data_IF_604301234810
#
_entry.id   IF_604301234810
#
_cell.length_a   1.000
_cell.length_b   1.000
_cell.length_c   1.000
_cell.angle_alpha   90.00
_cell.angle_beta   90.00
_cell.angle_gamma   90.00
#
_symmetry.space_group_name_H-M   'P 1'
#
loop_
_entity.id
_entity.type
_entity.pdbx_description
1 polymer ?
#
# COMPACT_ATOMS: atom_id res chain seq x y z
N UNK A 1 -73.66 -28.52 -8.90
CA UNK A 1 -72.16 -28.30 -9.80
C UNK A 1 -71.68 -27.48 -8.94
N UNK A 2 -71.89 -26.02 -8.12
CA UNK A 2 -71.34 -25.30 -7.06
C UNK A 2 -70.10 -25.94 -5.97
N UNK A 3 -70.66 -26.71 -5.47
CA UNK A 3 -70.00 -27.08 -3.85
C UNK A 3 -68.65 -27.70 -4.50
N UNK A 4 -69.16 -28.89 -5.55
CA UNK A 4 -67.34 -29.27 -5.74
C UNK A 4 -66.20 -28.57 -6.31
N UNK A 5 -66.80 -27.11 -7.05
CA UNK A 5 -65.59 -26.28 -7.66
C UNK A 5 -65.38 -25.32 -6.19
N UNK A 6 -66.35 -25.09 -5.22
CA UNK A 6 -65.42 -24.50 -3.89
C UNK A 6 -64.64 -24.83 -3.52
N UNK A 7 -64.87 -26.57 -3.49
CA UNK A 7 -63.99 -27.61 -2.86
C UNK A 7 -62.69 -27.26 -3.38
N UNK A 8 -62.51 -27.26 -4.72
CA UNK A 8 -61.34 -27.96 -5.56
C UNK A 8 -60.43 -25.93 -5.32
N UNK A 9 -61.41 -25.41 -5.22
CA UNK A 9 -60.62 -23.86 -5.45
C UNK A 9 -59.78 -23.77 -3.60
N UNK A 10 -60.81 -24.25 -2.65
CA UNK A 10 -60.19 -24.85 -1.24
C UNK A 10 -58.80 -25.26 -1.19
N UNK A 11 -58.90 -26.22 -1.80
CA UNK A 11 -57.65 -27.21 -1.99
C UNK A 11 -56.70 -26.43 -3.04
N UNK A 12 -57.06 -26.02 -3.90
CA UNK A 12 -55.63 -24.43 -4.29
C UNK A 12 -55.50 -23.98 -3.54
N UNK A 13 -56.01 -23.58 -2.64
CA UNK A 13 -55.64 -21.88 -1.93
C UNK A 13 -54.87 -22.71 -1.30
N UNK A 14 -55.33 -23.78 -0.49
CA UNK A 14 -54.32 -24.52 0.65
C UNK A 14 -53.49 -24.59 -0.13
N UNK A 15 -52.71 -25.63 -0.99
CA UNK A 15 -51.69 -26.16 -1.54
C UNK A 15 -50.45 -24.45 -1.96
N UNK A 16 -51.30 -23.70 -2.39
CA UNK A 16 -50.80 -22.97 -2.82
C UNK A 16 -49.87 -22.01 -1.34
N UNK A 17 -50.62 -21.55 -0.49
CA UNK A 17 -50.04 -21.18 0.81
C UNK A 17 -48.68 -22.11 1.08
N UNK A 18 -48.97 -23.40 1.39
CA UNK A 18 -47.89 -24.12 1.62
C UNK A 18 -46.75 -24.12 0.62
N UNK A 19 -46.86 -23.87 -0.71
CA UNK A 19 -45.81 -23.68 -1.57
C UNK A 19 -45.10 -22.31 -1.12
N UNK A 20 -46.07 -21.69 -0.67
CA UNK A 20 -45.32 -19.67 -0.37
C UNK A 20 -44.44 -20.18 0.67
N UNK A 21 -45.53 -20.75 1.42
CA UNK A 21 -44.65 -21.16 2.70
C UNK A 21 -42.82 -21.86 2.86
N UNK A 22 -43.03 -23.05 2.18
CA UNK A 22 -41.60 -23.93 2.05
C UNK A 22 -40.96 -22.99 1.32
N UNK A 23 -41.05 -22.08 0.50
CA UNK A 23 -40.63 -21.05 -0.59
C UNK A 23 -39.68 -19.93 0.32
N UNK A 24 -40.94 -19.37 0.97
CA UNK A 24 -40.12 -18.08 1.35
C UNK A 24 -39.32 -18.84 3.07
N UNK A 25 -39.73 -19.66 3.41
CA UNK A 25 -38.53 -20.43 4.33
C UNK A 25 -37.13 -20.71 3.48
N UNK A 26 -37.18 -21.54 2.41
CA UNK A 26 -35.82 -21.48 2.16
C UNK A 26 -34.74 -20.39 1.32
N UNK A 27 -35.93 -19.11 1.01
CA UNK A 27 -35.06 -17.96 0.30
C UNK A 27 -34.34 -17.34 2.00
N UNK A 28 -35.36 -17.88 3.22
CA UNK A 28 -34.92 -16.79 4.12
C UNK A 28 -33.48 -17.88 4.93
N UNK A 29 -33.62 -19.25 4.97
CA UNK A 29 -32.53 -20.22 4.97
C UNK A 29 -31.23 -19.73 4.25
N UNK A 30 -31.88 -19.57 2.57
CA UNK A 30 -30.11 -18.97 1.82
C UNK A 30 -29.71 -18.34 1.96
N UNK A 31 -30.87 -16.83 2.64
CA UNK A 31 -30.05 -15.82 2.90
C UNK A 31 -29.14 -15.88 4.01
N UNK A 32 -29.41 -16.46 5.42
CA UNK A 32 -29.34 -16.36 6.90
C UNK A 32 -27.46 -17.29 6.69
N UNK A 33 -27.35 -18.31 5.18
CA UNK A 33 -26.30 -19.16 5.19
C UNK A 33 -25.30 -18.32 4.58
N UNK A 34 -25.55 -17.44 3.78
CA UNK A 34 -25.14 -16.32 3.31
C UNK A 34 -24.34 -15.19 4.22
N UNK A 35 -25.65 -14.54 5.18
CA UNK A 35 -25.11 -14.12 6.07
C UNK A 35 -23.94 -14.09 6.73
N UNK A 36 -23.85 -15.41 7.38
CA UNK A 36 -23.08 -16.34 8.11
C UNK A 36 -21.67 -16.17 7.53
N UNK A 37 -21.92 -16.61 6.23
CA UNK A 37 -20.55 -16.68 5.62
C UNK A 37 -20.13 -15.23 5.19
N UNK A 38 -20.32 -14.32 5.21
CA UNK A 38 -20.34 -13.01 5.02
C UNK A 38 -19.30 -12.55 6.42
N UNK A 39 -20.42 -12.80 7.42
CA UNK A 39 -19.54 -12.53 8.71
C UNK A 39 -18.12 -13.44 9.04
N UNK A 40 -18.07 -14.52 8.46
CA UNK A 40 -17.16 -15.31 8.92
C UNK A 40 -15.66 -14.48 7.97
N UNK A 41 -16.03 -13.93 6.67
CA UNK A 41 -15.28 -13.68 5.93
C UNK A 41 -14.69 -12.27 6.25
N UNK A 42 -15.69 -11.81 6.84
CA UNK A 42 -15.33 -10.40 7.42
C UNK A 42 -14.51 -10.27 8.77
N UNK A 43 -14.48 -11.69 9.30
CA UNK A 43 -13.89 -12.16 10.80
C UNK A 43 -12.46 -12.23 9.96
N UNK A 44 -12.41 -12.98 9.12
CA UNK A 44 -11.09 -12.93 8.17
C UNK A 44 -9.95 -12.17 7.83
N UNK A 45 -10.54 -11.23 7.13
CA UNK A 45 -10.31 -10.42 6.95
C UNK A 45 -9.76 -9.31 8.08
N UNK A 46 -10.98 -9.73 8.51
CA UNK A 46 -10.07 -8.09 9.96
C UNK A 46 -9.13 -8.98 10.56
N UNK A 47 -8.87 -10.07 11.04
CA UNK A 47 -7.58 -10.98 11.52
C UNK A 47 -6.54 -10.46 10.66
N UNK A 48 -6.45 -10.84 9.43
CA UNK A 48 -6.06 -10.53 8.32
C UNK A 48 -4.97 -9.44 8.47
N UNK A 49 -6.11 -8.15 8.45
CA UNK A 49 -5.48 -6.82 8.58
C UNK A 49 -4.85 -6.06 9.59
N UNK A 50 -5.29 -6.70 10.71
CA UNK A 50 -4.50 -6.41 11.78
C UNK A 50 -3.29 -6.91 11.85
N UNK A 51 -3.28 -8.54 11.69
CA UNK A 51 -1.89 -8.61 11.65
C UNK A 51 -1.00 -8.28 10.30
N UNK A 52 -1.09 -7.70 9.16
CA UNK A 52 -0.81 -7.24 8.51
C UNK A 52 -0.45 -5.51 8.74
N UNK A 53 -1.18 -4.83 9.94
CA UNK A 53 -1.16 -3.73 10.03
C UNK A 53 0.09 -3.69 11.11
N UNK A 54 -0.05 -5.16 11.93
CA UNK A 54 1.41 -4.91 12.68
C UNK A 54 2.75 -5.33 12.66
N UNK A 55 2.52 -6.16 11.64
CA UNK A 55 3.76 -6.39 10.58
C UNK A 55 4.09 -4.93 9.82
N UNK A 56 3.47 -4.33 9.15
CA UNK A 56 4.04 -2.86 8.39
C UNK A 56 4.35 -1.95 9.43
N UNK A 57 3.57 -1.73 10.62
CA UNK A 57 4.63 -0.98 11.94
C UNK A 57 5.90 -1.33 11.99
N UNK A 58 6.23 -2.73 12.47
CA UNK A 58 7.28 -3.00 12.17
C UNK A 58 8.51 -2.92 11.07
N UNK A 59 7.48 -3.68 9.84
CA UNK A 59 8.80 -3.29 8.24
C UNK A 59 9.07 -1.75 8.40
N UNK A 60 8.22 -1.13 8.31
CA UNK A 60 8.30 0.23 8.33
C UNK A 60 8.99 1.48 9.55
N UNK A 61 9.49 0.25 10.55
CA UNK A 61 9.99 1.66 11.63
C UNK A 61 10.90 2.59 11.04
N UNK A 62 11.83 2.12 10.35
CA UNK A 62 12.82 3.08 9.74
C UNK A 62 12.27 3.66 8.50
N UNK A 63 11.23 4.87 9.04
CA UNK A 63 10.30 5.84 7.63
C UNK A 63 10.15 6.82 8.34
N UNK A 64 10.42 7.84 7.49
CA UNK A 64 9.72 9.04 8.18
C UNK A 64 8.97 9.13 7.71
N UNK A 65 7.51 8.42 8.08
CA UNK A 65 6.04 8.44 7.65
C UNK A 65 5.85 8.13 8.87
N UNK A 66 6.77 7.36 9.79
CA UNK A 66 6.12 6.65 11.22
C UNK A 66 7.19 7.26 11.91
N UNK A 67 7.75 7.90 11.90
CA UNK A 67 9.21 8.83 12.47
C UNK A 67 8.67 9.58 13.21
N UNK A 68 7.46 10.16 14.42
CA UNK A 68 7.10 10.96 15.52
C UNK A 68 8.20 11.85 15.53
N UNK A 69 9.10 11.43 15.99
CA UNK A 69 10.18 12.48 16.48
C UNK A 69 10.83 13.41 15.04
N UNK A 70 10.88 12.63 13.80
CA UNK A 70 10.93 13.38 12.82
C UNK A 70 10.07 14.06 12.00
N UNK A 71 8.91 13.94 12.30
CA UNK A 71 7.79 14.52 11.92
C UNK A 71 7.48 16.04 12.63
N UNK A 72 7.49 15.58 13.87
CA UNK A 72 7.51 17.07 14.85
C UNK A 72 8.55 17.60 14.36
N UNK A 73 10.26 17.15 13.79
CA UNK A 73 10.55 18.37 13.85
C UNK A 73 10.98 19.25 12.18
N UNK A 74 9.93 18.39 11.60
CA UNK A 74 9.79 18.92 10.17
C UNK A 74 8.05 20.35 10.95
N UNK A 75 7.67 19.61 11.61
CA UNK A 75 6.16 20.19 11.51
C UNK A 75 6.45 21.93 12.75
N UNK A 76 7.51 21.17 13.12
CA UNK A 76 7.91 22.85 14.31
C UNK A 76 8.45 23.98 13.32
N UNK A 77 9.06 23.26 11.99
CA UNK A 77 9.80 23.99 11.39
C UNK A 77 8.45 24.89 10.18
N UNK A 78 7.18 24.34 10.09
CA UNK A 78 6.20 24.59 9.19
C UNK A 78 6.12 23.53 7.59
N UNK A 79 7.31 22.51 7.83
CA UNK A 79 7.54 21.51 6.82
C UNK A 79 6.18 20.69 7.23
N UNK A 80 5.12 20.27 5.90
CA UNK A 80 4.99 19.12 5.71
C UNK A 80 5.38 18.19 5.12
N UNK A 81 5.32 16.80 6.12
CA UNK A 81 6.04 15.29 6.05
C UNK A 81 6.08 14.71 4.70
N UNK A 82 4.74 14.64 4.43
CA UNK A 82 3.99 13.61 3.43
C UNK A 82 4.71 14.63 1.77
N UNK A 83 4.19 15.83 2.05
CA UNK A 83 4.63 16.52 0.89
C UNK A 83 6.34 16.71 0.58
N UNK A 84 7.09 16.65 1.78
CA UNK A 84 8.44 16.68 1.91
C UNK A 84 9.00 15.43 0.79
N UNK A 85 8.53 13.89 1.71
CA UNK A 85 8.71 12.89 1.27
C UNK A 85 8.96 12.89 -0.57
N UNK A 86 7.61 13.24 -1.05
CA UNK A 86 7.17 13.29 -2.48
C UNK A 86 8.53 14.08 -3.32
N UNK A 87 8.64 15.65 -2.65
CA UNK A 87 9.80 16.09 -3.12
C UNK A 87 11.28 15.89 -3.12
N UNK A 88 11.71 14.96 -2.00
CA UNK A 88 12.53 13.86 -1.70
C UNK A 88 12.93 13.41 -2.87
N UNK A 89 11.71 12.40 -3.03
CA UNK A 89 12.01 10.96 -4.27
C UNK A 89 11.65 12.12 -5.89
N UNK A 90 11.10 12.74 -5.71
CA UNK A 90 11.28 13.03 -7.19
C UNK A 90 12.48 14.22 -6.88
N UNK A 91 12.91 14.93 -6.67
CA UNK A 91 14.13 15.78 -6.45
C UNK A 91 15.34 14.19 -6.45
N UNK A 92 15.33 13.14 -6.16
CA UNK A 92 16.47 12.51 -6.10
C UNK A 92 16.14 11.62 -8.27
N UNK A 93 14.49 11.20 -8.25
CA UNK A 93 14.68 10.33 -9.61
C UNK A 93 14.06 11.63 -10.67
N UNK A 94 14.17 12.76 -10.63
CA UNK A 94 14.74 13.46 -11.37
C UNK A 94 15.76 13.67 -12.21
N UNK A 95 16.69 13.71 -11.69
CA UNK A 95 18.36 13.46 -11.84
C UNK A 95 18.52 12.46 -12.65
N UNK A 96 17.58 10.91 -12.91
CA UNK A 96 18.06 10.31 -14.22
C UNK A 96 17.30 10.98 -15.26
N UNK A 97 18.96 10.77 -16.07
CA UNK A 97 18.88 11.62 -17.37
C UNK A 97 19.10 10.56 -18.17
N UNK A 98 18.45 10.88 -19.70
CA UNK A 98 18.93 9.93 -20.53
C UNK A 98 20.24 9.87 -21.29
N UNK A 99 20.80 9.01 -21.36
CA UNK A 99 22.47 8.90 -21.46
C UNK A 99 23.34 9.54 -20.62
N UNK A 100 23.01 9.86 -19.36
CA UNK A 100 24.23 10.39 -18.42
C UNK A 100 24.10 9.64 -16.96
N UNK A 101 25.03 9.57 -16.29
CA UNK A 101 24.36 9.00 -15.13
C UNK A 101 23.85 9.50 -14.03
N UNK A 102 23.02 9.09 -13.12
CA UNK A 102 22.17 9.88 -12.11
C UNK A 102 23.58 10.72 -11.00
N UNK A 103 23.85 12.07 -11.11
CA UNK A 103 24.71 12.57 -10.32
C UNK A 103 24.88 12.55 -8.84
N UNK A 104 23.79 11.90 -8.41
CA UNK A 104 23.92 11.42 -7.09
C UNK A 104 24.47 10.31 -6.35
N UNK A 105 24.56 9.27 -6.95
CA UNK A 105 25.28 7.92 -7.65
C UNK A 105 26.56 8.28 -7.71
N UNK A 106 27.48 7.92 -6.30
CA UNK A 106 28.93 8.11 -7.04
C UNK A 106 29.72 6.97 -7.39
N UNK A 107 29.34 6.73 -8.30
CA UNK A 107 29.90 6.00 -9.34
C UNK A 107 29.52 5.88 -10.98
N UNK A 108 30.77 6.25 -11.62
CA UNK A 108 30.37 5.62 -13.16
C UNK A 108 29.46 4.14 -13.44
N UNK A 109 28.49 4.40 -14.13
CA UNK A 109 27.99 2.77 -15.00
C UNK A 109 28.85 2.29 -15.48
N UNK A 110 29.14 0.75 -15.78
CA UNK A 110 29.86 -0.07 -16.16
C UNK A 110 29.47 -0.82 -17.41
N UNK A 111 28.13 -0.97 -17.59
CA UNK A 111 27.48 -1.11 -18.84
C UNK A 111 25.96 -0.44 -19.60
N UNK A 112 25.82 0.28 -18.34
CA UNK A 112 25.07 1.24 -18.86
C UNK A 112 25.22 2.73 -17.83
N UNK A 113 24.33 3.22 -18.02
CA UNK A 113 24.35 4.60 -17.45
C UNK A 113 23.04 4.36 -15.82
N UNK A 114 24.04 4.83 -14.54
CA UNK A 114 23.49 4.24 -13.25
C UNK A 114 22.10 4.81 -13.56
N UNK A 115 21.25 4.47 -12.59
CA UNK A 115 19.78 5.23 -12.60
C UNK A 115 19.52 4.83 -10.95
N UNK A 116 18.57 5.53 -10.71
CA UNK A 116 18.06 5.39 -9.53
C UNK A 116 16.50 5.22 -9.18
N UNK A 117 16.26 3.83 -9.21
CA UNK A 117 14.88 3.45 -9.62
C UNK A 117 14.04 3.19 -8.39
N UNK A 118 14.44 3.22 -6.88
CA UNK A 118 13.41 3.21 -5.67
C UNK A 118 14.50 4.28 -4.65
N UNK A 119 13.86 4.96 -3.29
CA UNK A 119 14.47 5.98 -2.62
C UNK A 119 13.12 5.62 -1.62
N UNK A 120 13.71 5.59 -0.46
CA UNK A 120 13.34 5.34 0.79
C UNK A 120 13.93 6.69 1.70
N UNK A 121 12.77 7.25 2.33
CA UNK A 121 13.00 8.72 3.15
C UNK A 121 13.10 7.52 4.26
N UNK A 122 14.09 7.84 5.34
CA UNK A 122 14.24 7.23 6.83
C UNK A 122 13.83 8.00 8.20
N UNK A 123 14.14 9.25 7.78
CA UNK A 123 14.40 10.27 8.73
C UNK A 123 14.53 11.66 8.81
N UNK A 124 14.12 12.66 9.57
CA UNK A 124 14.39 13.75 8.97
C UNK A 124 16.06 14.17 8.44
N UNK A 125 17.25 13.23 8.37
CA UNK A 125 18.58 13.41 7.84
C UNK A 125 18.74 12.06 6.54
N UNK A 126 18.46 11.16 7.09
CA UNK A 126 18.77 10.19 6.07
C UNK A 126 17.88 9.51 4.81
N UNK A 127 18.32 9.38 3.76
CA UNK A 127 17.60 8.67 2.58
C UNK A 127 18.33 7.57 2.33
N UNK A 128 17.99 6.50 1.96
CA UNK A 128 18.98 5.68 1.07
C UNK A 128 17.89 5.09 -0.42
N UNK A 129 18.60 4.93 -1.51
CA UNK A 129 18.10 4.92 -2.64
C UNK A 129 18.86 3.03 -3.43
N UNK A 130 18.08 2.93 -4.32
CA UNK A 130 18.69 1.85 -5.16
C UNK A 130 18.82 2.17 -6.08
N UNK A 131 20.52 1.91 -6.79
CA UNK A 131 20.48 2.30 -8.40
C UNK A 131 20.94 1.02 -9.18
N UNK A 132 20.92 0.91 -10.14
CA UNK A 132 21.22 0.02 -11.61
C UNK A 132 21.72 0.99 -12.59
N UNK A 133 22.44 0.04 -13.57
CA UNK A 133 23.16 0.66 -14.93
C UNK A 133 22.55 0.14 -15.86
N UNK A 134 21.85 -1.56 -14.73
CA UNK A 134 20.90 -2.39 -15.77
C UNK A 134 21.64 -3.81 -16.00
N UNK A 135 23.09 -3.63 -15.27
CA UNK A 135 23.45 -5.35 -14.86
C UNK A 135 24.01 -5.26 -13.61
N UNK A 136 24.83 -4.03 -13.25
CA UNK A 136 25.19 -4.14 -12.03
C UNK A 136 23.86 -3.17 -11.10
N UNK A 137 23.75 -3.64 -9.71
CA UNK A 137 22.63 -3.07 -8.99
C UNK A 137 23.89 -3.01 -7.48
N UNK A 138 23.42 -1.66 -6.67
CA UNK A 138 23.71 -1.14 -5.29
C UNK A 138 22.74 -0.66 -4.88
N UNK A 139 23.18 0.21 -3.41
CA UNK A 139 22.45 1.26 -2.88
C UNK A 139 23.40 2.31 -2.31
N UNK A 140 22.39 3.64 -2.91
CA UNK A 140 23.78 4.32 -1.64
C UNK A 140 22.76 5.34 -0.41
N UNK A 141 23.66 5.56 0.54
CA UNK A 141 22.76 6.12 1.59
C UNK A 141 23.16 7.36 1.59
N UNK A 142 22.20 8.44 1.87
CA UNK A 142 22.27 9.76 1.70
C UNK A 142 21.93 10.89 2.96
N UNK A 143 23.06 11.85 3.16
CA UNK A 143 22.16 12.78 4.00
C UNK A 143 21.29 13.60 2.87
N UNK A 144 20.49 14.62 3.89
CA UNK A 144 20.13 15.32 2.77
C UNK A 144 19.91 16.74 4.11
N UNK A 145 19.54 17.92 3.32
CA UNK A 145 19.24 19.31 4.22
C UNK A 145 18.13 19.89 3.32
N UNK A 146 17.02 20.15 4.05
CA UNK A 146 16.03 21.25 3.79
C UNK A 146 16.63 22.96 3.92
N UNK A 147 16.79 23.44 3.10
CA UNK A 147 16.87 25.03 3.44
C UNK A 147 15.64 26.09 3.82
N UNK A 148 16.00 26.82 4.37
CA UNK A 148 14.57 27.91 4.29
C UNK A 148 13.66 28.12 3.50
N UNK A 149 14.55 28.22 2.01
CA UNK A 149 13.87 28.29 0.32
C UNK A 149 12.92 27.23 0.28
N UNK A 150 12.91 26.29 0.63
CA UNK A 150 12.59 24.69 0.24
C UNK A 150 13.27 24.17 -0.37
N UNK A 151 14.99 24.39 -0.98
CA UNK A 151 15.56 23.86 -1.65
C UNK A 151 16.21 22.57 -0.70
N UNK A 152 16.17 21.59 -1.14
CA UNK A 152 17.12 19.97 -1.10
C UNK A 152 18.23 19.86 -1.47
N UNK A 153 19.00 19.73 -0.31
CA UNK A 153 20.90 19.41 -0.70
C UNK A 153 20.62 17.83 -0.43
N UNK A 154 21.92 17.17 -1.11
CA UNK A 154 21.64 15.45 -0.95
C UNK A 154 23.30 15.23 -0.76
N UNK A 155 23.54 14.94 0.05
CA UNK A 155 25.38 14.37 0.34
C UNK A 155 25.46 12.82 0.36
N UNK A 156 26.35 12.17 -0.70
CA UNK A 156 26.79 10.69 -0.72
C UNK A 156 27.27 10.35 0.45
N UNK A 157 27.23 9.54 1.67
CA UNK A 157 27.33 9.34 2.25
C UNK A 157 28.51 8.33 2.46
N UNK A 158 27.65 6.96 1.70
CA UNK A 158 28.08 5.82 1.52
C UNK A 158 27.72 5.03 0.41
N UNK A 159 28.37 3.95 -0.70
CA UNK A 159 27.28 3.27 -1.18
C UNK A 159 28.41 1.99 -1.56
N UNK A 160 27.36 0.83 -2.10
CA UNK A 160 28.11 0.20 -2.45
C UNK A 160 27.55 -0.41 -3.35
N UNK A 161 28.46 -1.91 -3.88
CA UNK A 161 27.65 -2.75 -5.56
C UNK A 161 27.66 -3.72 -4.98
N UNK A 162 26.63 -4.27 -5.51
CA UNK A 162 26.18 -6.04 -5.19
C UNK A 162 27.23 -6.71 -5.90
N UNK A 163 27.91 -7.75 -5.75
CA UNK A 163 28.43 -8.74 -6.77
C UNK A 163 27.70 -9.43 -8.15
N UNK A 164 28.13 -9.93 -8.57
CA UNK A 164 27.15 -10.64 -9.70
C UNK A 164 27.77 -11.85 -8.87
N UNK A 165 26.20 -12.70 -9.25
CA UNK A 165 26.31 -14.09 -8.66
C UNK A 165 26.13 -15.18 -10.42
#
# INVERSE_FOLDING_TARGET
MGNKILMYLFIFSLLFTIFIYVNDKRILDAKQERIESLEDKLAEVEADAEISSATVEDEDYFSLKNNEDAITYFEEKGIDTEDLILKIEDAIISKNKAGEDNPIVPMDGMEGNMRINKVKVLNHKWVIADFTDGTYWGEVFLSYEVAEDGEIKFFSEKSFIYPLY
#
